data_IF_286788310144
#
_entry.id   IF_286788310144
#
_cell.length_a   1.000
_cell.length_b   1.000
_cell.length_c   1.000
_cell.angle_alpha   90.00
_cell.angle_beta   90.00
_cell.angle_gamma   90.00
#
_symmetry.space_group_name_H-M   'P 1'
#
loop_
_entity.id
_entity.type
_entity.pdbx_description
1 polymer ?
#
# COMPACT_ATOMS: atom_id res chain seq x y z
N UNK A 1 -5.91 -4.98 -36.03
CA UNK A 1 -4.36 -5.57 -36.91
C UNK A 1 -3.54 -4.17 -36.59
N UNK A 2 -3.03 -4.48 -35.05
CA UNK A 2 -3.00 -3.91 -33.66
C UNK A 2 -1.31 -4.09 -32.92
N UNK A 3 -1.08 -5.75 -33.62
CA UNK A 3 0.20 -6.60 -32.41
C UNK A 3 1.63 -6.20 -33.25
N UNK A 4 2.14 -5.45 -34.02
CA UNK A 4 3.06 -5.90 -34.79
C UNK A 4 3.87 -4.39 -33.83
N UNK A 5 3.31 -3.49 -33.63
CA UNK A 5 4.26 -1.96 -32.90
C UNK A 5 4.28 -2.78 -31.76
N UNK A 6 3.70 -3.16 -30.58
CA UNK A 6 3.91 -3.29 -29.33
C UNK A 6 4.95 -4.10 -28.86
N UNK A 7 4.77 -5.19 -29.65
CA UNK A 7 5.96 -5.87 -29.59
C UNK A 7 7.46 -5.53 -29.90
N UNK A 8 7.66 -4.62 -30.85
CA UNK A 8 8.98 -4.43 -31.01
C UNK A 8 9.41 -2.89 -30.07
N UNK A 9 8.34 -2.26 -29.69
CA UNK A 9 8.66 -1.17 -28.69
C UNK A 9 8.59 -1.73 -26.88
N UNK A 10 8.78 -2.61 -26.93
CA UNK A 10 8.94 -4.08 -25.58
C UNK A 10 10.17 -4.06 -25.67
N UNK A 11 10.67 -4.61 -26.94
CA UNK A 11 11.93 -5.31 -27.34
C UNK A 11 12.82 -4.09 -27.33
N UNK A 12 12.61 -2.64 -27.65
CA UNK A 12 13.73 -1.80 -28.04
C UNK A 12 13.82 -1.15 -26.54
N UNK A 13 13.14 -0.74 -25.35
CA UNK A 13 12.54 -0.88 -24.29
C UNK A 13 13.82 -1.33 -23.47
N UNK A 14 13.68 -2.94 -23.57
CA UNK A 14 14.45 -4.03 -22.77
C UNK A 14 15.87 -3.27 -23.09
N UNK A 15 16.09 -3.68 -24.42
CA UNK A 15 17.48 -3.43 -25.09
C UNK A 15 17.94 -2.26 -24.25
N UNK A 16 17.06 -0.99 -24.37
CA UNK A 16 18.19 0.07 -23.84
C UNK A 16 18.60 0.52 -22.17
N UNK A 17 17.16 -0.40 -21.84
CA UNK A 17 17.43 -0.75 -19.93
C UNK A 17 18.78 -1.52 -20.03
N UNK A 18 18.69 -2.33 -20.72
CA UNK A 18 20.01 -3.74 -21.24
C UNK A 18 21.46 -2.60 -20.94
N UNK A 19 21.25 -1.74 -22.07
CA UNK A 19 22.66 -0.93 -22.48
C UNK A 19 23.02 -0.14 -20.97
N UNK A 20 21.99 0.72 -20.96
CA UNK A 20 21.84 1.62 -19.52
C UNK A 20 22.43 0.28 -18.21
N UNK A 21 22.13 -0.81 -17.87
CA UNK A 21 22.63 -1.80 -16.57
C UNK A 21 23.91 -1.89 -17.02
N UNK A 22 24.30 -2.44 -18.23
CA UNK A 22 25.95 -2.62 -18.74
C UNK A 22 26.74 -1.17 -18.45
N UNK A 23 26.11 -0.30 -19.04
CA UNK A 23 27.23 0.98 -19.22
C UNK A 23 27.15 1.54 -17.20
N UNK A 24 26.49 0.81 -16.79
CA UNK A 24 27.10 1.65 -15.20
C UNK A 24 27.72 0.11 -14.78
N UNK A 25 27.29 -0.62 -14.96
CA UNK A 25 28.35 -1.63 -14.43
C UNK A 25 29.36 -1.81 -15.10
N UNK A 26 29.99 -1.02 -16.13
CA UNK A 26 31.06 -0.89 -16.83
C UNK A 26 32.08 0.00 -16.18
N UNK A 27 31.04 1.41 -15.58
CA UNK A 27 31.54 2.16 -14.86
C UNK A 27 32.04 2.11 -13.41
N UNK A 28 30.98 1.38 -12.68
CA UNK A 28 31.77 0.83 -11.52
C UNK A 28 32.52 0.02 -11.48
N UNK A 29 33.18 -0.57 -12.30
CA UNK A 29 34.70 -1.54 -12.58
C UNK A 29 35.30 -1.09 -12.69
N UNK A 30 35.85 0.23 -13.81
CA UNK A 30 36.51 1.29 -13.77
C UNK A 30 36.54 2.22 -12.91
N UNK A 31 35.58 2.18 -11.64
CA UNK A 31 36.27 2.79 -10.72
C UNK A 31 36.84 2.38 -9.48
N UNK A 32 37.01 1.17 -9.94
CA UNK A 32 37.11 -0.03 -8.82
C UNK A 32 39.02 -0.53 -9.20
N UNK A 33 38.81 -0.43 -10.31
CA UNK A 33 40.21 -0.83 -10.98
C UNK A 33 40.79 0.15 -12.24
N UNK A 34 41.62 1.09 -11.69
CA UNK A 34 41.65 1.94 -12.68
C UNK A 34 42.72 1.41 -13.52
N UNK A 35 42.63 1.95 -15.02
CA UNK A 35 43.32 1.08 -15.97
C UNK A 35 45.05 1.14 -15.40
N UNK A 36 45.44 2.20 -14.92
CA UNK A 36 47.02 1.90 -14.43
C UNK A 36 47.18 1.05 -13.13
N UNK A 37 46.50 0.80 -12.65
CA UNK A 37 46.40 -0.30 -11.50
C UNK A 37 46.59 -1.61 -12.33
N UNK A 38 46.58 -2.10 -13.51
CA UNK A 38 46.73 -2.86 -14.57
C UNK A 38 48.28 -2.88 -14.71
N UNK A 39 48.68 -1.72 -15.41
CA UNK A 39 50.30 -1.53 -15.76
C UNK A 39 50.94 -1.70 -14.62
N UNK A 40 50.90 -1.05 -13.56
CA UNK A 40 51.37 -1.18 -12.32
C UNK A 40 51.24 -3.04 -11.93
N UNK A 41 50.31 -3.38 -11.71
CA UNK A 41 50.35 -4.89 -11.48
C UNK A 41 51.25 -5.56 -12.37
N UNK A 42 51.26 -5.35 -13.71
CA UNK A 42 52.33 -6.39 -14.47
C UNK A 42 53.33 -6.09 -14.47
N UNK A 43 53.87 -4.96 -14.30
CA UNK A 43 55.36 -4.50 -13.69
C UNK A 43 55.98 -5.30 -12.66
N UNK A 44 55.02 -5.14 -11.90
CA UNK A 44 55.33 -5.41 -10.36
C UNK A 44 55.23 -7.14 -10.33
N UNK A 45 54.29 -7.33 -11.12
CA UNK A 45 54.27 -9.03 -11.08
C UNK A 45 55.51 -9.54 -11.95
N UNK A 46 56.14 -9.01 -12.99
CA UNK A 46 56.68 -9.75 -13.53
C UNK A 46 58.23 -9.19 -13.05
N UNK A 47 58.26 -8.28 -12.40
CA UNK A 47 59.75 -8.24 -11.96
C UNK A 47 59.68 -9.29 -10.35
N UNK A 48 58.70 -9.44 -9.46
CA UNK A 48 58.23 -10.43 -8.67
C UNK A 48 59.37 -12.34 -9.56
N UNK A 49 58.50 -12.34 -10.53
CA UNK A 49 58.78 -13.41 -11.26
C UNK A 49 60.24 -13.66 -11.40
N UNK A 50 61.18 -12.15 -11.63
CA UNK A 50 62.35 -12.75 -11.81
C UNK A 50 63.13 -12.34 -10.56
N UNK A 51 62.67 -11.77 -9.49
CA UNK A 51 63.26 -11.79 -7.87
C UNK A 51 63.43 -13.29 -7.50
N UNK A 52 61.71 -14.00 -7.64
CA UNK A 52 61.54 -14.95 -6.70
C UNK A 52 60.72 -15.63 -7.21
N UNK A 53 61.45 -16.43 -8.21
CA UNK A 53 60.17 -17.46 -9.08
C UNK A 53 59.53 -18.56 -8.16
N UNK A 54 60.11 -19.33 -7.35
CA UNK A 54 59.60 -19.84 -6.47
C UNK A 54 58.23 -19.31 -5.82
N UNK A 55 58.36 -18.40 -5.05
CA UNK A 55 57.14 -17.41 -4.08
C UNK A 55 55.78 -17.03 -5.26
N UNK A 56 56.37 -16.71 -6.95
CA UNK A 56 55.18 -16.54 -7.75
C UNK A 56 54.25 -17.87 -8.09
N UNK A 57 55.10 -18.47 -8.43
CA UNK A 57 54.61 -20.34 -9.12
C UNK A 57 53.64 -20.78 -7.73
N UNK A 58 54.07 -20.44 -6.25
CA UNK A 58 52.94 -20.79 -5.31
C UNK A 58 52.23 -20.32 -5.36
N UNK A 59 52.15 -18.23 -5.30
CA UNK A 59 51.08 -17.60 -5.39
C UNK A 59 50.02 -17.95 -6.62
N UNK A 60 50.72 -17.83 -7.54
CA UNK A 60 49.73 -18.50 -9.28
C UNK A 60 48.98 -19.98 -8.96
N UNK A 61 49.73 -20.91 -8.14
CA UNK A 61 48.68 -21.96 -8.36
C UNK A 61 48.23 -22.34 -7.23
N UNK A 62 48.13 -21.31 -5.93
CA UNK A 62 47.33 -21.26 -4.70
C UNK A 62 45.99 -20.59 -5.55
N UNK A 63 46.17 -19.35 -6.64
CA UNK A 63 45.33 -18.50 -6.86
C UNK A 63 44.41 -19.48 -8.32
N UNK A 64 44.87 -20.14 -8.83
CA UNK A 64 44.27 -21.09 -9.59
C UNK A 64 43.43 -21.84 -8.64
N UNK A 65 44.08 -22.64 -8.06
CA UNK A 65 43.52 -23.86 -7.23
C UNK A 65 42.16 -23.02 -6.16
N UNK A 66 42.44 -21.44 -6.01
CA UNK A 66 41.40 -20.76 -5.00
C UNK A 66 40.58 -20.21 -6.62
N UNK A 67 40.34 -20.30 -7.69
CA UNK A 67 40.17 -19.67 -8.46
C UNK A 67 38.56 -20.59 -8.56
N UNK A 68 38.48 -21.72 -8.68
CA UNK A 68 37.60 -23.03 -8.81
C UNK A 68 36.61 -22.84 -8.25
N UNK A 69 36.93 -22.95 -6.70
CA UNK A 69 36.23 -22.93 -5.79
C UNK A 69 34.69 -21.51 -5.91
N UNK A 70 36.33 -20.37 -6.24
CA UNK A 70 35.57 -18.64 -6.14
C UNK A 70 34.27 -18.99 -7.37
N UNK A 71 34.58 -19.28 -8.42
CA UNK A 71 33.68 -19.20 -9.36
C UNK A 71 32.40 -20.43 -8.85
N UNK A 72 32.55 -21.16 -8.20
CA UNK A 72 31.14 -22.09 -8.14
C UNK A 72 30.31 -21.67 -7.14
N UNK A 73 31.19 -21.00 -6.22
CA UNK A 73 30.64 -20.07 -5.10
C UNK A 73 29.31 -19.30 -5.76
N UNK A 74 30.43 -18.01 -6.56
CA UNK A 74 29.95 -17.47 -7.22
C UNK A 74 28.60 -17.50 -8.42
N UNK A 75 28.75 -18.50 -8.89
CA UNK A 75 27.46 -19.32 -9.49
C UNK A 75 26.70 -19.54 -8.82
N UNK A 76 26.72 -20.34 -7.63
CA UNK A 76 25.79 -20.80 -6.67
C UNK A 76 24.90 -19.42 -6.52
N UNK A 77 25.86 -18.19 -5.58
CA UNK A 77 25.18 -17.30 -5.02
C UNK A 77 24.13 -16.50 -6.01
N UNK A 78 24.37 -16.17 -7.32
CA UNK A 78 23.55 -15.92 -8.18
C UNK A 78 22.53 -16.21 -8.72
N UNK A 79 22.76 -18.04 -8.57
CA UNK A 79 21.63 -18.97 -8.89
C UNK A 79 20.57 -18.88 -7.98
N UNK A 80 21.22 -18.97 -7.03
CA UNK A 80 20.01 -18.84 -5.91
C UNK A 80 19.40 -17.15 -5.40
N UNK A 81 20.40 -16.27 -5.64
CA UNK A 81 19.64 -14.75 -5.44
C UNK A 81 18.55 -15.32 -6.67
N UNK A 82 18.97 -15.25 -7.90
CA UNK A 82 17.75 -15.22 -8.84
C UNK A 82 16.16 -16.56 -8.91
N UNK A 83 16.87 -17.00 -7.90
CA UNK A 83 16.18 -18.60 -7.76
C UNK A 83 14.66 -18.07 -6.77
N UNK A 84 15.41 -17.52 -5.87
CA UNK A 84 14.78 -16.75 -4.68
C UNK A 84 13.99 -15.62 -4.87
N UNK A 85 15.07 -14.40 -6.04
CA UNK A 85 13.46 -13.80 -6.60
C UNK A 85 12.37 -13.89 -7.09
N UNK A 86 13.15 -15.05 -7.77
CA UNK A 86 11.97 -15.62 -8.89
C UNK A 86 11.03 -16.09 -7.74
N UNK A 87 10.83 -17.08 -6.77
CA UNK A 87 10.09 -18.00 -5.51
C UNK A 87 9.20 -16.77 -4.80
N UNK A 88 9.93 -15.67 -4.81
CA UNK A 88 9.83 -14.81 -4.19
C UNK A 88 8.66 -13.69 -5.11
N UNK A 89 8.59 -13.63 -6.17
CA UNK A 89 7.95 -12.87 -6.62
C UNK A 89 6.50 -13.83 -6.80
N UNK A 90 6.91 -15.15 -7.62
CA UNK A 90 5.38 -16.04 -7.68
C UNK A 90 4.63 -15.89 -6.54
N UNK A 91 5.50 -16.35 -5.56
CA UNK A 91 5.08 -16.30 -4.39
C UNK A 91 3.90 -15.07 -3.69
N UNK A 92 4.62 -13.85 -3.62
CA UNK A 92 4.10 -12.71 -3.75
C UNK A 92 2.50 -12.62 -4.63
N UNK A 93 2.74 -12.88 -5.70
CA UNK A 93 1.99 -12.62 -6.94
C UNK A 93 0.22 -13.83 -6.37
N UNK A 94 0.96 -14.90 -6.29
CA UNK A 94 0.04 -16.13 -6.02
C UNK A 94 -0.60 -15.19 -4.77
N UNK A 95 0.00 -14.64 -3.17
CA UNK A 95 -0.76 -14.60 -2.14
C UNK A 95 -1.67 -13.22 -2.68
N UNK A 96 -0.95 -12.35 -3.12
CA UNK A 96 -2.05 -10.93 -4.06
C UNK A 96 -3.09 -11.41 -4.62
N UNK A 97 -2.89 -12.55 -5.31
CA UNK A 97 -4.34 -13.09 -5.97
C UNK A 97 -5.01 -13.56 -5.09
N UNK A 98 -4.76 -14.22 -4.22
CA UNK A 98 -5.51 -15.09 -3.28
C UNK A 98 -6.18 -13.86 -1.99
N UNK A 99 -5.50 -12.96 -1.66
CA UNK A 99 -5.76 -11.58 -1.56
C UNK A 99 -7.07 -10.68 -2.03
N UNK A 100 -6.83 -10.91 -3.67
CA UNK A 100 -7.78 -10.39 -3.98
C UNK A 100 -9.40 -10.73 -4.58
N UNK A 101 -8.88 -12.32 -4.19
CA UNK A 101 -10.37 -12.95 -4.58
C UNK A 101 -10.67 -12.88 -3.12
N UNK A 102 -10.32 -12.94 -2.40
CA UNK A 102 -11.15 -13.07 -0.67
C UNK A 102 -11.60 -11.36 -0.72
N UNK A 103 -11.07 -10.40 -0.97
CA UNK A 103 -11.35 -9.04 -1.05
C UNK A 103 -12.92 -8.73 -1.43
N UNK A 104 -12.77 -9.16 -2.78
CA UNK A 104 -14.08 -9.11 -3.55
C UNK A 104 -15.04 -9.13 -3.14
N UNK A 105 -15.67 -10.60 -2.37
CA UNK A 105 -16.27 -10.88 -1.50
C UNK A 105 -16.45 -10.42 -0.53
N UNK A 106 -15.68 -9.66 0.63
CA UNK A 106 -15.27 -9.31 1.83
C UNK A 106 -16.22 -7.74 1.31
N UNK A 107 -15.57 -6.83 0.17
CA UNK A 107 -16.45 -5.86 -0.33
C UNK A 107 -17.87 -5.39 -0.27
N UNK A 108 -18.27 -6.98 -1.39
CA UNK A 108 -19.68 -6.97 -1.81
C UNK A 108 -20.35 -6.84 -0.32
N UNK A 109 -19.58 -8.06 0.52
CA UNK A 109 -20.51 -8.44 2.16
C UNK A 109 -20.87 -7.17 3.12
N UNK A 110 -19.73 -6.26 2.51
CA UNK A 110 -19.94 -4.75 3.63
C UNK A 110 -20.28 -3.74 3.18
N UNK A 111 -20.65 -3.90 1.63
CA UNK A 111 -21.68 -3.15 0.68
C UNK A 111 -22.93 -3.30 0.65
N UNK A 112 -23.47 -4.82 1.10
CA UNK A 112 -24.38 -5.11 1.09
C UNK A 112 -24.88 -4.51 2.94
N UNK A 113 -24.48 -5.12 3.53
CA UNK A 113 -24.76 -4.73 5.18
C UNK A 113 -24.78 -2.75 5.02
N UNK A 114 -23.93 -2.36 4.58
CA UNK A 114 -24.22 -0.61 4.27
C UNK A 114 -25.23 -0.40 3.78
N UNK A 115 -25.69 -1.05 2.29
CA UNK A 115 -26.63 -0.40 1.62
C UNK A 115 -28.42 -0.70 2.93
N UNK A 116 -28.28 -2.27 3.63
CA UNK A 116 -29.26 -2.71 4.69
C UNK A 116 -29.03 -1.40 5.89
N UNK A 117 -28.18 -1.54 6.25
CA UNK A 117 -28.20 -0.46 7.64
C UNK A 117 -28.67 1.08 6.95
N UNK A 118 -28.48 1.34 5.88
CA UNK A 118 -28.83 3.10 5.38
C UNK A 118 -30.31 3.10 5.00
N UNK A 119 -30.81 1.87 4.53
CA UNK A 119 -32.24 1.72 4.36
C UNK A 119 -32.92 1.49 5.65
N UNK A 120 -32.16 0.86 6.59
CA UNK A 120 -32.91 0.95 8.06
C UNK A 120 -32.94 2.26 8.67
N UNK A 121 -31.84 3.31 8.52
CA UNK A 121 -32.02 4.40 9.32
C UNK A 121 -32.38 5.31 8.33
N UNK A 122 -32.69 5.41 6.92
CA UNK A 122 -33.75 5.98 6.22
C UNK A 122 -34.94 6.03 6.22
N UNK A 123 -35.30 4.62 6.37
CA UNK A 123 -37.08 3.58 7.18
C UNK A 123 -36.97 4.48 8.43
N UNK A 124 -36.35 4.36 8.97
CA UNK A 124 -36.40 4.96 10.44
C UNK A 124 -36.19 6.74 10.66
N UNK A 125 -35.91 7.07 9.43
CA UNK A 125 -36.12 8.43 9.48
C UNK A 125 -37.61 8.70 8.70
N UNK A 126 -37.69 8.42 7.70
CA UNK A 126 -39.04 8.64 7.08
C UNK A 126 -40.31 8.14 8.03
N UNK A 127 -39.86 6.97 8.84
CA UNK A 127 -41.16 6.56 9.78
C UNK A 127 -41.49 8.09 10.70
N UNK A 128 -40.31 8.28 11.33
CA UNK A 128 -40.22 9.45 12.20
C UNK A 128 -40.88 10.73 11.84
N UNK A 129 -40.22 11.21 10.54
CA UNK A 129 -40.76 11.85 9.84
C UNK A 129 -42.59 12.31 9.46
N UNK A 130 -43.21 11.06 9.13
CA UNK A 130 -44.58 10.59 8.76
C UNK A 130 -45.22 10.63 9.81
N UNK A 131 -44.66 10.33 11.22
CA UNK A 131 -44.95 10.44 12.51
C UNK A 131 -45.28 11.82 13.10
N UNK A 132 -44.65 12.45 12.81
CA UNK A 132 -44.36 13.98 13.19
C UNK A 132 -45.51 14.89 11.97
N UNK A 133 -45.81 14.06 10.64
CA UNK A 133 -46.35 15.01 10.21
C UNK A 133 -47.71 14.46 10.41
N UNK A 134 -48.09 13.52 10.91
CA UNK A 134 -49.35 12.93 10.79
C UNK A 134 -49.86 13.25 12.34
N UNK A 135 -48.80 13.32 13.13
CA UNK A 135 -49.30 13.97 14.50
C UNK A 135 -49.52 15.34 14.47
N UNK A 136 -50.83 15.58 15.43
CA UNK A 136 -51.44 17.09 15.48
C UNK A 136 -50.57 17.56 16.40
N UNK A 137 -49.35 17.45 16.91
CA UNK A 137 -48.99 17.79 18.19
C UNK A 137 -47.70 18.52 17.91
N UNK A 138 -47.24 19.11 16.83
CA UNK A 138 -46.43 19.84 16.62
C UNK A 138 -47.41 21.44 16.93
N UNK A 139 -48.50 21.82 17.16
CA UNK A 139 -49.08 22.71 17.58
C UNK A 139 -49.72 22.57 18.61
N UNK A 140 -49.46 22.39 19.53
CA UNK A 140 -49.37 22.99 21.27
C UNK A 140 -48.57 22.21 22.04
N UNK A 141 -47.54 23.03 22.17
CA UNK A 141 -46.75 23.22 23.34
C UNK A 141 -47.92 23.30 24.58
N UNK A 142 -48.25 22.82 24.74
CA UNK A 142 -49.40 23.25 26.23
C UNK A 142 -49.25 22.14 26.96
N UNK A 143 -48.11 21.99 28.01
CA UNK A 143 -48.28 20.50 28.63
C UNK A 143 -49.24 21.44 29.94
N UNK A 144 -50.40 20.80 30.35
CA UNK A 144 -51.69 21.20 30.81
C UNK A 144 -51.40 20.38 31.63
N UNK A 145 -50.41 21.23 33.14
CA UNK A 145 -50.34 20.60 34.35
C UNK A 145 -51.03 20.75 35.65
N UNK A 146 -51.76 20.01 35.51
CA UNK A 146 -53.24 19.94 36.62
C UNK A 146 -52.47 19.76 38.27
N UNK A 147 -52.59 21.16 38.83
CA UNK A 147 -52.16 20.97 40.11
C UNK A 147 -53.14 20.49 40.78
N UNK A 148 -53.16 19.95 42.17
CA UNK A 148 -54.11 19.55 42.91
C UNK A 148 -55.08 20.52 43.20
N UNK A 149 -54.98 21.82 43.20
CA UNK A 149 -55.47 23.48 43.59
C UNK A 149 -56.65 23.72 42.37
N UNK A 150 -56.56 23.10 41.42
CA UNK A 150 -58.21 23.13 40.43
C UNK A 150 -57.48 24.22 39.91
N UNK A 151 -56.73 25.27 39.81
CA UNK A 151 -56.03 26.13 38.38
C UNK A 151 -55.73 25.37 37.30
N UNK A 152 -56.23 25.75 36.35
CA UNK A 152 -55.27 25.39 34.68
C UNK A 152 -54.58 26.11 34.41
N UNK A 153 -53.11 25.86 34.78
CA UNK A 153 -52.31 27.09 33.73
C UNK A 153 -51.66 26.28 32.51
N UNK A 154 -52.12 26.96 31.39
CA UNK A 154 -51.48 26.75 30.00
C UNK A 154 -50.19 27.75 29.80
N UNK A 155 -49.17 26.33 29.99
CA UNK A 155 -47.14 26.68 29.83
C UNK A 155 -47.15 27.41 28.32
N UNK A 156 -47.36 28.14 27.14
CA UNK A 156 -47.09 27.82 26.12
C UNK A 156 -45.86 28.10 26.17
N UNK A 157 -44.72 28.06 25.27
CA UNK A 157 -43.68 28.46 25.15
C UNK A 157 -43.26 28.61 23.34
N UNK A 158 -43.61 29.63 23.23
CA UNK A 158 -43.00 30.54 22.21
C UNK A 158 -41.57 31.25 22.54
N UNK A 159 -40.73 31.61 21.30
CA UNK A 159 -39.38 31.34 20.97
C UNK A 159 -38.68 32.91 22.20
N UNK A 160 -39.16 33.49 23.09
CA UNK A 160 -38.56 34.49 23.38
C UNK A 160 -38.70 34.36 24.93
N UNK A 161 -39.32 33.34 25.96
CA UNK A 161 -38.99 33.21 27.29
C UNK A 161 -40.37 32.59 27.52
N UNK A 162 -40.17 32.33 28.95
CA UNK A 162 -41.58 31.30 29.23
C UNK A 162 -42.79 32.47 30.04
N UNK A 163 -43.75 32.84 29.46
CA UNK A 163 -44.84 33.49 30.36
C UNK A 163 -46.12 32.70 30.45
N UNK A 164 -46.33 32.97 31.95
CA UNK A 164 -47.56 32.34 32.63
C UNK A 164 -48.47 32.91 32.39
N UNK A 165 -49.96 33.01 32.04
CA UNK A 165 -51.11 33.51 31.70
C UNK A 165 -51.95 32.92 32.98
N UNK A 166 -52.90 33.58 34.01
CA UNK A 166 -53.69 33.12 34.61
C UNK A 166 -54.90 33.42 34.25
N UNK A 167 -55.93 32.11 33.69
CA UNK A 167 -56.65 32.05 32.87
C UNK A 167 -57.82 32.66 34.05
N UNK A 168 -58.44 34.11 33.84
CA UNK A 168 -59.53 34.50 34.90
C UNK A 168 -61.05 34.04 34.59
N UNK A 169 -61.13 33.50 35.76
CA UNK A 169 -62.56 32.81 35.85
C UNK A 169 -63.69 34.31 35.59
N UNK A 170 -64.74 33.78 34.30
CA UNK A 170 -65.32 34.62 33.99
C UNK A 170 -66.64 34.14 35.31
N UNK A 171 -66.74 34.43 36.01
CA UNK A 171 -68.20 33.82 37.15
C UNK A 171 -69.41 34.49 36.03
#
# INVERSE_FOLDING_TARGET
MATHSDYNDIKATAKDSAVGVYNYGQRQINRVVSFDTRQKAYSNVSNFAQERPLLFAFIVAQAIFSSLPIIVFSTFAVSTIVFALGAAVIFALFWVGVALLVLVPTLFFTCSVGILVWTWVAGSYLLARWLYEMSPVSAKGGLEIETPNGQKFVVGKDENGFEAHKGQRRS
#
